data_IF_203475454761
#
_entry.id   IF_203475454761
#
_cell.length_a   1.000
_cell.length_b   1.000
_cell.length_c   1.000
_cell.angle_alpha   90.00
_cell.angle_beta   90.00
_cell.angle_gamma   90.00
#
_symmetry.space_group_name_H-M   'P 1'
#
loop_
_entity.id
_entity.type
_entity.pdbx_description
1 polymer ?
#
# COMPACT_ATOMS: atom_id res chain seq x y z
N UNK A 1 1.24 57.43 20.32
CA UNK A 1 0.74 56.78 21.31
C UNK A 1 0.40 55.10 21.13
N UNK A 2 1.09 54.28 21.36
CA UNK A 2 0.61 53.09 21.56
C UNK A 2 0.15 52.37 22.30
N UNK A 3 -1.48 52.08 22.43
CA UNK A 3 -2.22 51.18 22.93
C UNK A 3 -2.10 49.71 22.56
N UNK A 4 -1.60 48.87 23.27
CA UNK A 4 -1.01 47.64 23.06
C UNK A 4 -2.16 47.24 24.07
N UNK A 5 -3.81 46.59 23.18
CA UNK A 5 -4.33 45.63 24.00
C UNK A 5 -4.39 44.31 23.59
N UNK A 6 -3.94 43.46 24.21
CA UNK A 6 -3.75 42.07 23.88
C UNK A 6 -5.55 41.70 24.73
N UNK A 7 -5.95 41.00 23.33
CA UNK A 7 -7.02 39.99 23.56
C UNK A 7 -6.44 38.53 22.51
N UNK A 8 -5.89 37.75 23.44
CA UNK A 8 -6.59 36.51 23.85
C UNK A 8 -7.38 35.73 23.11
N UNK A 9 -6.14 34.79 22.66
CA UNK A 9 -7.44 32.71 22.56
C UNK A 9 -8.37 32.99 21.97
N UNK A 10 -8.14 32.18 20.76
CA UNK A 10 -8.99 31.47 20.08
C UNK A 10 -7.92 30.07 19.10
N UNK A 11 -6.95 29.61 20.13
CA UNK A 11 -6.74 28.71 19.53
C UNK A 11 -8.06 27.57 19.01
N UNK A 12 -8.34 27.04 18.43
CA UNK A 12 -9.18 26.22 17.66
C UNK A 12 -8.37 25.16 17.61
N UNK A 13 -7.77 24.36 18.04
CA UNK A 13 -7.50 22.92 18.18
C UNK A 13 -8.77 22.21 17.97
N UNK A 14 -8.77 22.25 16.37
CA UNK A 14 -9.26 21.46 15.52
C UNK A 14 -8.95 19.45 15.76
N UNK A 15 -9.51 18.67 17.24
CA UNK A 15 -9.25 17.71 16.61
C UNK A 15 -9.87 16.86 15.94
N UNK A 16 -8.84 16.28 15.07
CA UNK A 16 -9.13 15.88 14.13
C UNK A 16 -9.10 14.68 14.72
N UNK A 17 -10.08 14.28 15.41
CA UNK A 17 -9.99 12.45 15.76
C UNK A 17 -10.34 11.49 14.41
N UNK A 18 -8.97 11.44 13.59
CA UNK A 18 -9.18 10.49 12.74
C UNK A 18 -9.69 9.20 13.18
N UNK A 19 -10.82 8.52 13.35
CA UNK A 19 -11.62 7.42 13.13
C UNK A 19 -10.52 6.75 12.42
N UNK A 20 -9.49 5.42 13.02
CA UNK A 20 -8.98 4.70 12.46
C UNK A 20 -10.49 3.68 12.56
N UNK A 21 -10.97 3.67 11.62
CA UNK A 21 -11.87 2.47 10.70
C UNK A 21 -10.67 1.71 10.39
N UNK A 22 -10.63 0.47 11.47
CA UNK A 22 -9.68 -0.85 11.41
C UNK A 22 -10.47 -1.71 10.33
N UNK A 23 -10.50 -1.43 9.02
CA UNK A 23 -11.47 -2.21 8.23
C UNK A 23 -9.99 -2.59 7.80
N UNK A 24 -9.56 -4.22 7.98
CA UNK A 24 -9.28 -4.94 7.45
C UNK A 24 -9.05 -5.31 6.01
N UNK A 25 -8.21 -4.40 5.55
CA UNK A 25 -8.65 -4.64 3.66
C UNK A 25 -9.12 -6.32 3.68
N UNK A 26 -9.81 -6.42 3.06
CA UNK A 26 -10.30 -7.54 2.42
C UNK A 26 -9.42 -8.42 1.78
N UNK A 27 -9.51 -9.45 1.42
CA UNK A 27 -8.63 -10.81 0.55
C UNK A 27 -9.11 -10.12 -0.85
N UNK A 28 -8.41 -9.95 -2.17
CA UNK A 28 -8.70 -10.40 -3.07
C UNK A 28 -9.60 -11.50 -3.76
N UNK A 29 -10.94 -10.92 -4.79
CA UNK A 29 -10.83 -12.34 -5.56
C UNK A 29 -9.68 -13.79 -6.25
N UNK A 30 -10.51 -14.39 -6.10
CA UNK A 30 -8.83 -15.20 -7.26
C UNK A 30 -8.97 -15.14 -8.12
N UNK A 31 -9.82 -14.34 -8.75
CA UNK A 31 -9.83 -13.71 -10.67
C UNK A 31 -9.54 -12.70 -10.43
N UNK A 32 -9.14 -11.61 -9.18
CA UNK A 32 -8.10 -10.50 -9.13
C UNK A 32 -7.20 -11.15 -9.26
N UNK A 33 -7.08 -12.09 -8.70
CA UNK A 33 -5.63 -12.41 -8.59
C UNK A 33 -5.18 -13.25 -9.77
N UNK A 34 -5.82 -14.02 -9.91
CA UNK A 34 -5.40 -14.42 -11.35
C UNK A 34 -4.81 -13.29 -12.94
N UNK A 35 -5.75 -12.16 -12.82
CA UNK A 35 -5.54 -11.16 -13.84
C UNK A 35 -4.52 -10.48 -13.35
N UNK A 36 -4.33 -10.56 -12.09
CA UNK A 36 -3.16 -9.30 -11.11
C UNK A 36 -1.71 -10.76 -12.03
N UNK A 37 -1.62 -11.83 -11.66
CA UNK A 37 -0.70 -12.54 -11.80
C UNK A 37 -0.13 -12.31 -13.83
N UNK A 38 -1.31 -12.89 -14.25
CA UNK A 38 -0.89 -12.86 -16.36
C UNK A 38 -0.30 -11.42 -16.16
N UNK A 39 -1.24 -10.68 -15.59
CA UNK A 39 -0.44 -9.00 -16.26
C UNK A 39 0.91 -8.67 -15.83
N UNK A 40 0.97 -9.10 -13.97
CA UNK A 40 2.48 -8.74 -14.12
C UNK A 40 3.89 -9.51 -14.23
N UNK A 41 3.60 -10.62 -15.50
CA UNK A 41 4.21 -11.61 -16.07
C UNK A 41 4.25 -10.82 -17.48
N UNK A 42 3.36 -10.29 -17.70
CA UNK A 42 3.70 -9.65 -19.16
C UNK A 42 4.55 -8.70 -18.59
N UNK A 43 4.45 -7.86 -17.62
CA UNK A 43 5.23 -6.71 -17.58
C UNK A 43 6.49 -6.84 -17.27
N UNK A 44 7.00 -8.33 -16.67
CA UNK A 44 8.03 -8.70 -16.58
C UNK A 44 8.50 -9.03 -17.57
N UNK A 45 8.29 -9.79 -18.44
CA UNK A 45 8.61 -9.97 -19.79
C UNK A 45 8.66 -8.82 -21.14
N UNK A 46 8.00 -7.64 -20.69
CA UNK A 46 8.45 -6.54 -21.16
C UNK A 46 9.60 -5.48 -20.90
N UNK A 47 9.54 -5.48 -19.55
CA UNK A 47 10.87 -5.12 -18.70
C UNK A 47 11.75 -6.01 -18.83
N UNK A 48 11.79 -7.16 -19.48
CA UNK A 48 12.95 -8.36 -19.71
C UNK A 48 13.49 -8.56 -18.35
N UNK A 49 12.91 -8.53 -17.27
CA UNK A 49 13.40 -9.31 -16.17
C UNK A 49 14.03 -10.63 -15.98
N UNK A 50 15.36 -10.38 -15.81
CA UNK A 50 15.78 -12.30 -15.90
C UNK A 50 14.85 -13.58 -14.85
N UNK A 51 15.13 -14.54 -15.64
CA UNK A 51 14.42 -15.72 -14.82
C UNK A 51 14.70 -15.95 -12.90
N UNK A 52 16.01 -15.53 -12.55
CA UNK A 52 16.23 -15.65 -11.54
C UNK A 52 15.62 -14.25 -10.68
N UNK A 53 15.21 -13.25 -11.26
CA UNK A 53 14.37 -12.00 -10.65
C UNK A 53 12.84 -12.03 -10.56
N UNK A 54 12.85 -12.35 -11.95
CA UNK A 54 10.94 -12.70 -12.24
C UNK A 54 10.16 -13.14 -11.64
N UNK A 55 10.31 -13.84 -10.42
CA UNK A 55 9.62 -14.36 -9.57
C UNK A 55 9.79 -13.33 -8.13
N UNK A 56 10.52 -12.62 -7.37
CA UNK A 56 10.06 -11.53 -6.72
C UNK A 56 9.81 -10.55 -7.67
N UNK A 57 10.02 -9.96 -8.83
CA UNK A 57 9.32 -9.13 -9.33
C UNK A 57 7.93 -9.53 -9.54
N UNK A 58 7.62 -10.51 -10.12
CA UNK A 58 6.01 -10.49 -9.71
C UNK A 58 5.54 -11.05 -8.51
N UNK A 59 5.53 -11.60 -7.85
CA UNK A 59 4.87 -11.08 -6.39
C UNK A 59 5.20 -9.89 -6.22
N UNK A 60 6.25 -9.17 -6.02
CA UNK A 60 6.29 -7.42 -5.56
C UNK A 60 5.29 -6.54 -6.73
N UNK A 61 5.21 -6.83 -7.94
CA UNK A 61 3.91 -5.96 -8.17
C UNK A 61 2.76 -6.14 -8.31
N UNK A 62 2.51 -7.82 -7.82
CA UNK A 62 0.88 -8.25 -7.60
C UNK A 62 0.82 -7.53 -6.03
N UNK A 63 1.54 -7.36 -5.00
CA UNK A 63 1.22 -6.93 -3.79
C UNK A 63 1.14 -5.15 -3.95
N UNK A 64 1.31 -4.76 -4.42
CA UNK A 64 1.60 -3.48 -5.20
C UNK A 64 0.20 -3.09 -5.99
N UNK A 65 -0.22 -3.74 -6.75
CA UNK A 65 -1.62 -3.28 -7.34
C UNK A 65 -2.66 -4.25 -6.49
N UNK A 66 -2.25 -5.04 -5.59
CA UNK A 66 -3.50 -5.45 -4.06
C UNK A 66 -3.65 -4.25 -3.06
N UNK A 67 -1.96 -3.27 -2.89
CA UNK A 67 -2.40 -2.40 -2.46
C UNK A 67 -3.28 -1.60 -2.78
N UNK A 68 -2.96 -0.89 -4.30
CA UNK A 68 -3.70 -0.15 -5.11
C UNK A 68 -5.09 -0.19 -5.04
N UNK A 69 -5.48 -1.51 -5.04
CA UNK A 69 -6.58 -1.60 -5.20
C UNK A 69 -7.57 -1.86 -3.52
N UNK A 70 -6.95 -1.37 -2.96
CA UNK A 70 -7.59 -1.68 -1.45
C UNK A 70 -8.06 -3.37 -0.81
N UNK A 71 -6.95 -4.09 -1.22
CA UNK A 71 -6.83 -5.40 -1.00
C UNK A 71 -5.52 -5.90 0.30
N UNK A 72 -5.85 -6.87 0.83
CA UNK A 72 -5.05 -7.19 1.36
C UNK A 72 -3.89 -7.68 0.57
N UNK A 73 -2.75 -7.40 1.01
CA UNK A 73 -0.97 -8.37 0.37
C UNK A 73 -0.94 -9.14 0.31
N UNK A 74 -0.40 -9.90 -0.09
CA UNK A 74 -0.17 -11.57 -0.13
C UNK A 74 1.22 -11.76 1.09
N UNK A 75 1.31 -12.99 1.59
CA UNK A 75 2.61 -12.85 2.64
C UNK A 75 3.93 -13.63 1.88
N UNK A 76 4.58 -13.35 1.92
CA UNK A 76 5.61 -14.01 1.44
C UNK A 76 5.68 -15.48 1.80
N UNK A 77 6.15 -16.39 0.76
CA UNK A 77 6.13 -18.23 1.04
C UNK A 77 7.16 -17.89 2.45
N UNK A 78 6.76 -19.25 3.38
CA UNK A 78 7.21 -19.17 4.66
C UNK A 78 8.60 -19.73 4.46
N UNK A 79 9.34 -19.85 3.53
CA UNK A 79 10.62 -19.82 3.62
C UNK A 79 11.68 -18.79 2.51
N UNK A 80 10.58 -18.20 2.32
CA UNK A 80 11.43 -16.56 1.75
C UNK A 80 12.44 -16.20 2.82
N UNK A 81 13.54 -15.58 2.50
CA UNK A 81 14.27 -14.98 3.26
C UNK A 81 13.85 -14.06 3.64
N UNK A 82 13.62 -13.43 4.94
CA UNK A 82 13.31 -11.89 5.51
C UNK A 82 14.43 -11.28 5.50
N UNK A 83 14.52 -10.61 3.98
CA UNK A 83 15.71 -9.23 4.70
C UNK A 83 15.11 -8.64 5.67
N UNK A 84 15.81 -8.59 6.56
CA UNK A 84 15.94 -7.67 7.70
C UNK A 84 15.89 -6.16 6.86
#
# INVERSE_FOLDING_TARGET
>A
MPKLRLLTGLLLTLSFTASANDSQAAQAPNEVLSSLRDACHQVAAEEQIEDMEKARFVFDCINDQLNEMGYQRLLPPENAPRSL
#
